data_IF_259680014058
#
_entry.id   IF_259680014058
#
_cell.length_a   1.000
_cell.length_b   1.000
_cell.length_c   1.000
_cell.angle_alpha   90.00
_cell.angle_beta   90.00
_cell.angle_gamma   90.00
#
_symmetry.space_group_name_H-M   'P 1'
#
loop_
_entity.id
_entity.type
_entity.pdbx_description
1 polymer ?
#
# COMPACT_ATOMS: atom_id res chain seq x y z
N UNK A 1 26.98 -6.02 9.79
CA UNK A 1 26.10 -5.33 10.56
C UNK A 1 26.34 -6.10 12.32
N UNK A 2 27.44 -6.88 12.55
CA UNK A 2 28.05 -7.27 13.56
C UNK A 2 29.02 -6.46 14.49
N UNK A 3 29.01 -4.99 13.85
CA UNK A 3 29.73 -4.06 14.93
C UNK A 3 29.23 -3.45 15.56
N UNK A 4 27.96 -2.66 15.67
CA UNK A 4 27.41 -2.07 16.22
C UNK A 4 26.21 -2.40 17.28
N UNK A 5 26.16 -3.50 17.17
CA UNK A 5 25.00 -4.69 18.71
C UNK A 5 26.22 -5.66 19.26
N UNK A 6 27.05 -5.00 19.73
CA UNK A 6 27.39 -5.87 21.01
C UNK A 6 27.04 -5.36 22.41
N UNK A 7 26.04 -5.82 22.77
CA UNK A 7 24.96 -5.67 23.92
C UNK A 7 23.60 -5.89 23.27
N UNK A 8 22.71 -6.63 23.92
CA UNK A 8 21.54 -6.85 24.13
C UNK A 8 21.12 -7.25 22.89
N UNK A 9 20.47 -8.01 22.15
CA UNK A 9 19.30 -8.05 21.18
C UNK A 9 17.93 -8.20 21.83
N UNK A 10 17.64 -6.55 21.59
CA UNK A 10 16.63 -6.01 21.87
C UNK A 10 15.72 -5.55 20.29
N UNK A 11 14.29 -5.76 19.86
CA UNK A 11 13.62 -5.64 18.57
C UNK A 11 14.18 -4.11 18.25
N UNK A 12 14.07 -3.61 16.62
CA UNK A 12 14.53 -2.30 16.93
C UNK A 12 13.39 -1.44 17.12
N UNK A 13 13.18 -0.05 17.81
CA UNK A 13 12.69 0.45 18.07
C UNK A 13 11.78 1.68 16.90
N UNK A 14 10.76 1.73 16.63
CA UNK A 14 9.97 2.18 15.48
C UNK A 14 8.71 3.23 15.87
N UNK A 15 9.32 4.24 15.22
CA UNK A 15 7.91 5.29 15.06
C UNK A 15 7.42 5.02 13.68
N UNK A 16 6.18 5.53 13.86
CA UNK A 16 5.49 5.54 12.28
C UNK A 16 4.42 6.54 12.63
N UNK A 17 4.78 7.60 11.49
CA UNK A 17 4.37 9.02 10.99
C UNK A 17 3.03 8.62 10.01
N UNK A 18 2.29 9.50 10.32
CA UNK A 18 1.07 9.36 9.15
C UNK A 18 0.69 7.93 8.91
N UNK A 19 0.47 7.20 10.21
CA UNK A 19 0.00 5.80 10.24
C UNK A 19 -1.11 5.15 9.99
N UNK A 20 -1.94 5.84 9.49
CA UNK A 20 -3.49 5.74 8.58
C UNK A 20 -3.88 4.72 9.52
N UNK A 21 -4.03 3.27 8.72
CA UNK A 21 -5.08 2.42 9.38
C UNK A 21 -3.60 0.95 9.54
N UNK A 22 -1.77 1.45 9.59
CA UNK A 22 -1.11 0.78 10.09
C UNK A 22 -0.31 -0.20 9.07
N UNK A 23 -0.63 0.48 7.49
CA UNK A 23 0.41 -0.39 6.39
C UNK A 23 1.41 -0.69 6.66
N UNK A 24 2.54 0.00 6.98
CA UNK A 24 4.11 0.30 7.05
C UNK A 24 4.45 -1.01 8.24
N UNK A 25 2.91 -0.75 9.27
CA UNK A 25 3.58 -1.56 10.67
C UNK A 25 2.79 -3.18 10.25
N UNK A 26 1.91 -3.28 9.50
CA UNK A 26 1.58 -4.41 8.82
C UNK A 26 3.06 -5.14 7.85
N UNK A 27 3.31 -4.17 7.12
CA UNK A 27 4.45 -4.74 6.25
C UNK A 27 5.74 -5.33 6.94
N UNK A 28 6.10 -4.35 8.06
CA UNK A 28 7.07 -4.48 9.25
C UNK A 28 6.87 -6.34 9.65
N UNK A 29 5.47 -6.27 10.43
CA UNK A 29 5.32 -7.87 10.40
C UNK A 29 5.68 -8.84 9.20
N UNK A 30 4.96 -8.41 8.59
CA UNK A 30 5.09 -9.45 6.93
C UNK A 30 6.53 -9.79 6.76
N UNK A 31 7.35 -9.24 7.22
CA UNK A 31 8.91 -9.39 6.31
C UNK A 31 9.17 -10.18 7.38
N UNK A 32 8.79 -10.19 8.78
CA UNK A 32 9.71 -10.99 9.65
C UNK A 32 10.52 -10.22 10.57
N UNK A 33 10.56 -8.86 10.37
CA UNK A 33 11.72 -7.95 10.72
C UNK A 33 11.33 -8.04 12.71
N UNK A 34 12.48 -8.22 13.24
CA UNK A 34 12.28 -7.83 14.90
C UNK A 34 12.12 -6.33 15.47
N UNK A 35 11.19 -6.24 15.30
CA UNK A 35 10.93 -4.28 15.14
C UNK A 35 9.42 -4.46 16.39
N UNK A 36 9.53 -3.08 17.10
CA UNK A 36 8.51 -2.68 17.60
C UNK A 36 7.89 -1.38 17.49
N UNK A 37 6.91 -1.16 16.89
CA UNK A 37 6.14 0.14 16.99
C UNK A 37 6.19 1.00 18.17
N UNK A 38 6.52 2.08 18.45
CA UNK A 38 6.90 2.29 19.94
C UNK A 38 5.90 3.44 20.19
N UNK A 39 5.93 3.84 18.76
CA UNK A 39 4.33 5.42 18.85
C UNK A 39 4.49 5.20 17.17
N UNK A 40 3.06 5.15 16.78
CA UNK A 40 2.08 5.90 15.94
C UNK A 40 2.17 7.31 15.73
N UNK A 41 1.72 7.70 14.52
CA UNK A 41 0.92 9.11 14.58
C UNK A 41 -0.30 9.50 13.39
N UNK A 42 -1.34 9.86 13.68
CA UNK A 42 -2.26 10.29 12.44
C UNK A 42 -3.41 11.13 13.37
N UNK A 43 -3.60 12.33 12.23
CA UNK A 43 -4.65 12.90 12.77
C UNK A 43 -6.16 12.54 12.83
N UNK A 44 -6.36 11.38 11.88
CA UNK A 44 -7.82 10.51 11.27
C UNK A 44 -8.14 9.89 12.45
N UNK A 45 -9.04 10.27 13.01
CA UNK A 45 -9.79 9.69 14.35
C UNK A 45 -10.02 8.30 13.86
N UNK A 46 -10.94 8.00 12.45
CA UNK A 46 -11.27 6.74 12.10
C UNK A 46 -10.18 5.80 11.43
N UNK A 47 -9.07 6.34 11.24
CA UNK A 47 -8.06 5.29 10.88
C UNK A 47 -7.49 5.26 12.50
N UNK A 48 -7.38 6.11 13.41
CA UNK A 48 -6.86 5.69 14.04
C UNK A 48 -7.62 4.74 14.91
N UNK A 49 -8.97 4.74 14.92
CA UNK A 49 -9.65 3.32 15.61
C UNK A 49 -9.49 1.99 14.94
N UNK A 50 -9.07 2.23 13.53
CA UNK A 50 -8.86 0.60 12.92
C UNK A 50 -7.59 0.26 13.19
N UNK A 51 -6.49 1.16 12.94
CA UNK A 51 -4.98 1.17 13.92
C UNK A 51 -5.25 -0.07 14.84
N UNK A 52 -6.02 0.73 15.70
CA UNK A 52 -5.92 0.55 17.15
C UNK A 52 -7.10 -1.24 17.13
N UNK A 53 -7.86 -1.55 16.50
CA UNK A 53 -8.95 -2.53 16.13
C UNK A 53 -7.49 -3.95 15.72
N UNK A 54 -6.93 -3.23 14.72
CA UNK A 54 -5.60 -3.98 14.02
C UNK A 54 -4.53 -4.55 15.06
N UNK A 55 -4.21 -3.62 15.86
CA UNK A 55 -3.04 -3.69 16.85
C UNK A 55 -2.81 -3.75 18.20
N UNK A 56 -4.35 -3.43 18.79
CA UNK A 56 -4.32 -2.84 20.22
C UNK A 56 -3.02 -1.82 20.71
N UNK A 57 -3.04 -0.67 19.89
CA UNK A 57 -2.21 0.38 20.34
C UNK A 57 -2.74 0.95 19.39
N UNK A 58 -3.46 2.80 20.03
CA UNK A 58 -3.62 3.55 19.61
C UNK A 58 -2.99 4.53 19.21
N UNK A 59 -2.91 4.93 17.84
CA UNK A 59 -1.83 6.47 17.68
C UNK A 59 -1.92 7.46 18.12
N UNK A 60 -0.84 8.19 18.29
CA UNK A 60 -1.30 9.66 19.20
C UNK A 60 -1.99 10.24 18.45
N UNK A 61 -3.21 11.00 18.39
CA UNK A 61 -3.82 11.98 17.53
C UNK A 61 -3.13 13.03 18.29
N UNK A 62 -3.32 14.14 16.87
CA UNK A 62 -2.36 15.11 16.71
C UNK A 62 -2.01 15.56 15.88
N UNK A 63 -1.24 17.00 16.09
CA UNK A 63 -0.58 17.39 14.74
C UNK A 63 1.02 17.66 14.65
N UNK A 64 1.84 16.32 14.38
CA UNK A 64 2.87 16.13 14.17
C UNK A 64 3.74 17.53 14.30
N UNK A 65 3.38 18.69 14.04
CA UNK A 65 4.51 19.84 14.24
C UNK A 65 4.66 20.47 15.23
N UNK A 66 3.54 19.88 16.15
CA UNK A 66 3.85 19.98 17.65
C UNK A 66 5.03 19.84 18.79
N UNK A 67 5.57 18.63 17.74
CA UNK A 67 6.48 17.95 18.69
C UNK A 67 7.95 18.47 18.26
N UNK A 68 8.24 18.05 19.56
CA UNK A 68 9.71 18.50 19.75
C UNK A 68 10.60 17.04 19.64
N UNK A 69 12.44 18.13 19.02
CA UNK A 69 13.12 16.80 18.99
C UNK A 69 13.36 15.69 20.49
N UNK A 70 13.04 16.60 21.91
CA UNK A 70 13.19 15.96 22.72
C UNK A 70 11.66 15.06 22.87
N UNK A 71 10.93 15.16 22.95
CA UNK A 71 9.82 14.39 22.46
C UNK A 71 9.65 12.92 21.37
N UNK A 72 10.27 13.72 20.19
CA UNK A 72 10.58 11.94 19.72
C UNK A 72 12.17 11.51 20.49
N UNK A 73 13.02 11.96 20.68
CA UNK A 73 14.00 11.13 21.67
C UNK A 73 13.52 10.44 22.64
N UNK A 74 12.24 10.68 23.52
CA UNK A 74 11.91 10.21 24.63
C UNK A 74 11.43 8.88 24.02
N UNK A 75 10.76 8.02 22.94
CA UNK A 75 11.11 7.04 22.45
C UNK A 75 11.74 6.36 22.28
N UNK A 76 13.24 6.83 22.02
CA UNK A 76 14.57 5.80 21.67
C UNK A 76 14.06 5.17 20.53
N UNK A 77 13.68 5.64 19.19
CA UNK A 77 13.60 4.86 18.55
C UNK A 77 14.77 4.88 17.45
N UNK A 78 15.26 3.58 17.14
CA UNK A 78 15.93 3.25 15.65
C UNK A 78 15.17 3.82 14.31
N UNK A 79 14.67 3.61 14.08
CA UNK A 79 14.13 3.77 12.66
C UNK A 79 13.00 4.51 12.34
N UNK A 80 12.82 5.44 11.54
CA UNK A 80 11.43 6.28 12.10
C UNK A 80 10.82 5.92 9.86
N UNK A 81 9.11 5.58 10.00
CA UNK A 81 8.44 5.08 9.29
C UNK A 81 8.02 5.89 8.42
N UNK A 82 7.46 7.02 7.22
CA UNK A 82 6.91 8.30 6.71
C UNK A 82 5.91 7.85 5.70
N UNK A 83 4.88 8.36 5.61
CA UNK A 83 3.91 8.05 4.83
C UNK A 83 3.03 9.45 4.55
N UNK A 84 4.00 10.21 4.37
CA UNK A 84 3.59 12.12 3.85
C UNK A 84 2.21 12.31 3.18
N UNK A 85 1.36 13.05 3.38
CA UNK A 85 0.47 12.85 2.48
C UNK A 85 0.46 13.55 0.89
N UNK A 86 0.06 12.55 0.08
CA UNK A 86 0.44 12.89 -1.74
C UNK A 86 -0.06 13.96 -2.40
N UNK A 87 -1.19 14.94 -1.72
CA UNK A 87 -2.13 15.39 -2.71
C UNK A 87 -1.11 16.48 -3.16
N UNK A 88 -0.25 17.10 -2.30
CA UNK A 88 0.79 18.27 -3.03
C UNK A 88 1.01 18.07 -4.32
N UNK A 89 1.33 16.53 -4.59
CA UNK A 89 2.49 15.95 -5.85
C UNK A 89 1.30 15.32 -6.92
N UNK A 90 0.05 15.31 -6.39
CA UNK A 90 -1.02 14.05 -7.37
C UNK A 90 -1.10 15.08 -8.79
N UNK A 91 -0.86 14.25 -9.88
CA UNK A 91 -0.99 15.27 -11.17
C UNK A 91 -3.01 16.17 -10.90
N UNK A 92 -3.47 14.86 -10.40
CA UNK A 92 -5.34 16.16 -10.16
C UNK A 92 -5.20 17.29 -8.93
N UNK A 93 -4.01 16.86 -7.95
CA UNK A 93 -3.90 18.43 -6.99
C UNK A 93 -3.46 19.57 -7.29
N UNK A 94 -3.64 20.42 -6.68
CA UNK A 94 -2.85 21.80 -7.10
C UNK A 94 -1.30 22.29 -7.66
N UNK A 95 -0.64 21.03 -6.76
CA UNK A 95 1.09 20.77 -7.08
C UNK A 95 1.85 21.64 -6.48
N UNK A 96 1.02 22.47 -5.31
CA UNK A 96 1.82 23.66 -4.88
C UNK A 96 3.10 23.07 -3.90
N UNK A 97 3.74 21.98 -4.08
CA UNK A 97 4.80 21.38 -3.46
C UNK A 97 4.83 21.88 -2.17
N UNK A 98 6.44 22.54 -1.87
CA UNK A 98 6.47 22.59 -0.52
C UNK A 98 5.86 23.74 -0.14
N UNK A 99 5.12 24.47 -0.70
CA UNK A 99 4.05 25.89 0.08
C UNK A 99 2.89 25.08 0.53
N UNK A 100 2.86 23.86 0.06
CA UNK A 100 1.30 23.04 0.73
C UNK A 100 1.28 22.91 2.26
N UNK A 101 0.47 23.05 2.86
CA UNK A 101 0.73 22.87 4.87
C UNK A 101 0.80 21.39 4.94
N UNK A 102 0.47 19.93 4.08
CA UNK A 102 0.21 19.10 4.01
C UNK A 102 1.86 18.75 3.87
N UNK A 103 2.80 19.13 2.86
CA UNK A 103 4.14 18.72 3.25
C UNK A 103 5.05 19.75 4.18
N UNK A 104 4.92 21.11 4.58
CA UNK A 104 5.02 21.48 5.47
C UNK A 104 5.56 20.32 6.70
N UNK A 105 4.26 19.67 7.52
CA UNK A 105 4.43 18.86 8.42
C UNK A 105 5.89 18.08 8.14
N UNK A 106 5.22 17.25 7.24
CA UNK A 106 6.76 16.18 6.68
C UNK A 106 7.99 16.92 6.56
N UNK A 107 8.37 17.92 6.20
CA UNK A 107 9.65 18.69 6.08
C UNK A 107 9.74 18.88 7.98
N UNK A 108 8.86 19.11 8.60
CA UNK A 108 9.27 19.53 10.32
C UNK A 108 9.84 18.86 10.37
N UNK A 109 8.91 17.05 10.66
CA UNK A 109 9.55 16.20 11.25
C UNK A 109 11.11 15.98 11.19
N UNK A 110 11.45 16.38 9.46
CA UNK A 110 12.86 15.91 8.98
C UNK A 110 14.14 16.86 9.51
N UNK A 111 13.25 18.29 9.53
CA UNK A 111 13.84 19.33 10.69
C UNK A 111 14.31 18.91 12.00
N UNK A 112 13.61 18.29 12.85
CA UNK A 112 13.47 17.83 13.87
C UNK A 112 15.27 16.72 14.05
N UNK A 113 15.63 16.26 13.11
CA UNK A 113 16.84 14.77 13.17
C UNK A 113 17.98 15.75 13.55
N UNK A 114 18.49 17.13 13.22
CA UNK A 114 19.83 18.24 13.14
C UNK A 114 19.51 18.16 14.91
N UNK A 115 18.37 18.35 15.14
CA UNK A 115 18.24 18.47 16.95
C UNK A 115 18.18 17.60 17.61
N UNK A 116 17.64 16.52 17.79
CA UNK A 116 17.64 15.15 18.04
C UNK A 116 18.80 14.79 18.91
N UNK A 117 18.62 14.46 20.17
CA UNK A 117 19.94 13.76 20.68
C UNK A 117 20.29 12.22 20.33
N UNK A 118 19.10 11.91 20.22
CA UNK A 118 18.93 10.77 19.38
C UNK A 118 18.15 10.27 18.15
N UNK A 119 18.78 10.75 17.25
CA UNK A 119 18.37 10.95 15.95
C UNK A 119 18.49 9.49 15.49
N UNK A 120 17.52 9.25 14.77
CA UNK A 120 17.38 7.46 14.04
C UNK A 120 18.39 6.98 13.23
N UNK A 121 18.65 5.85 13.50
CA UNK A 121 20.00 5.30 12.49
C UNK A 121 19.52 4.79 10.62
N UNK A 122 17.92 4.97 11.15
CA UNK A 122 17.13 4.75 9.41
C UNK A 122 16.03 5.47 9.32
N UNK A 123 15.68 5.55 8.05
CA UNK A 123 14.03 6.50 8.01
C UNK A 123 13.89 5.64 6.46
N UNK A 124 12.60 5.19 6.58
CA UNK A 124 11.63 4.42 5.00
C UNK A 124 10.77 5.84 5.23
N UNK A 125 10.57 6.34 3.71
CA UNK A 125 9.87 7.52 2.95
C UNK A 125 8.72 6.60 1.82
N UNK A 126 7.72 6.73 2.36
CA UNK A 126 6.67 5.99 0.85
C UNK A 126 5.99 7.15 0.54
N UNK A 127 5.45 7.31 -0.80
CA UNK A 127 4.86 8.33 -1.73
C UNK A 127 4.73 8.09 -3.24
N UNK A 128 4.01 8.65 -3.58
CA UNK A 128 3.41 8.60 -5.07
C UNK A 128 3.93 9.03 -5.95
N UNK A 129 4.33 8.56 -6.91
CA UNK A 129 5.03 8.94 -8.34
C UNK A 129 4.91 10.23 -8.46
N UNK A 130 5.80 11.08 -9.02
CA UNK A 130 6.15 12.47 -9.05
C UNK A 130 6.68 13.46 -7.72
N UNK A 131 6.53 12.65 -6.66
CA UNK A 131 7.19 12.89 -5.23
C UNK A 131 8.55 13.17 -5.85
N UNK A 132 9.39 12.55 -6.63
CA UNK A 132 10.91 12.61 -6.71
C UNK A 132 11.38 13.93 -7.42
N UNK A 133 10.36 14.23 -8.25
CA UNK A 133 10.78 15.74 -8.94
C UNK A 133 10.28 16.96 -8.25
N UNK A 134 9.61 16.84 -7.11
CA UNK A 134 9.19 17.98 -6.26
C UNK A 134 10.51 18.14 -5.48
N UNK A 135 10.22 19.91 -5.32
CA UNK A 135 10.71 20.88 -4.21
C UNK A 135 11.16 19.97 -2.78
N UNK A 136 9.72 19.56 -2.43
CA UNK A 136 9.85 18.88 -0.92
C UNK A 136 10.86 17.77 -1.06
N UNK A 137 10.92 16.78 -2.35
CA UNK A 137 12.47 15.82 -1.95
C UNK A 137 13.00 16.41 -1.92
N UNK A 138 13.58 17.79 -3.22
CA UNK A 138 15.31 17.88 -3.10
C UNK A 138 15.34 18.49 -1.75
N UNK A 139 14.39 19.17 -0.85
CA UNK A 139 14.59 19.84 0.69
C UNK A 139 14.90 18.12 1.43
N UNK A 140 13.89 17.34 1.10
CA UNK A 140 14.24 16.02 1.90
C UNK A 140 15.91 15.34 2.07
N UNK A 141 16.09 15.49 0.39
CA UNK A 141 17.19 14.62 0.31
C UNK A 141 18.53 15.73 0.23
N UNK A 142 17.99 16.89 0.72
CA UNK A 142 19.71 17.60 1.55
C UNK A 142 19.54 17.72 2.94
N UNK A 143 18.52 18.40 3.51
CA UNK A 143 18.22 17.63 4.91
C UNK A 143 18.75 15.78 5.17
N UNK A 144 19.04 15.07 4.64
CA UNK A 144 19.36 14.02 4.49
C UNK A 144 20.96 13.65 4.41
N UNK A 145 21.05 14.39 3.42
CA UNK A 145 22.58 14.41 3.32
C UNK A 145 23.32 14.86 4.60
N UNK A 146 22.68 16.35 4.63
CA UNK A 146 23.65 17.36 6.02
C UNK A 146 23.60 16.51 7.01
N UNK A 147 23.00 15.57 6.92
CA UNK A 147 22.56 14.93 8.63
C UNK A 147 23.23 12.96 8.58
N UNK A 148 24.33 13.26 7.61
CA UNK A 148 24.83 12.05 7.66
C UNK A 148 24.26 10.64 7.26
N UNK A 149 23.20 10.68 6.44
CA UNK A 149 22.24 9.86 5.47
C UNK A 149 22.97 9.60 4.38
N UNK A 150 22.59 8.36 3.74
CA UNK A 150 23.05 7.64 2.71
C UNK A 150 21.78 7.58 2.22
N UNK A 151 20.80 7.12 1.00
CA UNK A 151 19.80 7.13 0.61
C UNK A 151 20.00 5.99 -0.80
N UNK A 152 19.03 5.34 -1.03
CA UNK A 152 18.16 4.63 -2.17
C UNK A 152 16.84 4.83 -2.24
N UNK A 153 16.81 5.12 -3.26
CA UNK A 153 15.13 5.84 -3.76
C UNK A 153 14.83 4.85 -4.76
N UNK A 154 13.26 4.18 -4.83
CA UNK A 154 13.12 3.75 -5.58
C UNK A 154 11.98 3.87 -6.32
N UNK A 155 11.54 3.66 -7.37
CA UNK A 155 9.65 3.57 -8.24
C UNK A 155 9.82 2.16 -8.14
N UNK A 156 8.36 1.50 -7.24
CA UNK A 156 8.23 0.36 -7.51
C UNK A 156 6.92 -0.06 -8.10
N UNK A 157 6.43 -1.10 -8.18
CA UNK A 157 5.12 -0.85 -8.43
C UNK A 157 4.68 -2.70 -8.25
N UNK A 158 3.49 -3.47 -7.31
CA UNK A 158 3.23 -4.76 -7.54
C UNK A 158 3.80 -5.62 -8.46
N UNK A 159 2.90 -5.22 -9.85
CA UNK A 159 3.66 -5.69 -10.76
C UNK A 159 4.63 -6.46 -10.81
N UNK A 160 5.89 -5.72 -10.30
CA UNK A 160 7.12 -5.94 -10.01
C UNK A 160 7.75 -7.27 -9.46
N UNK A 161 6.54 -7.73 -8.49
CA UNK A 161 6.59 -9.01 -7.64
C UNK A 161 5.78 -9.96 -7.99
N UNK A 162 5.10 -9.93 -8.73
CA UNK A 162 4.60 -11.01 -9.48
C UNK A 162 2.39 -10.70 -9.10
N UNK A 163 2.23 -9.70 -8.63
CA UNK A 163 0.80 -8.78 -8.13
C UNK A 163 0.32 -8.29 -9.48
N UNK A 164 -1.09 -8.93 -9.57
CA UNK A 164 -1.71 -8.42 -11.22
C UNK A 164 -2.31 -7.09 -10.56
N UNK A 165 -1.50 -5.87 -9.96
CA UNK A 165 -1.96 -4.62 -9.32
C UNK A 165 -1.10 -3.76 -9.82
N UNK A 166 -1.05 -2.83 -11.03
CA UNK A 166 -0.96 -1.21 -11.31
C UNK A 166 -1.11 -0.56 -10.16
N UNK A 167 -0.18 -0.50 -9.06
CA UNK A 167 0.55 1.01 -8.34
C UNK A 167 1.72 1.30 -8.29
N UNK A 168 2.14 2.17 -9.30
CA UNK A 168 3.56 2.70 -8.51
C UNK A 168 3.73 3.94 -7.51
N UNK A 169 4.60 3.52 -6.61
CA UNK A 169 5.11 4.37 -5.41
C UNK A 169 6.20 4.37 -5.78
N UNK A 170 6.68 5.75 -5.26
CA UNK A 170 8.29 6.37 -4.25
C UNK A 170 8.28 5.67 -3.54
N UNK A 171 9.85 5.39 -3.05
CA UNK A 171 10.31 4.75 -1.51
C UNK A 171 11.64 5.25 -1.60
N UNK A 172 11.51 5.55 -0.43
CA UNK A 172 12.80 6.52 -0.33
C UNK A 172 13.25 5.48 1.28
N UNK A 173 14.74 4.62 1.13
CA UNK A 173 15.19 4.35 2.00
C UNK A 173 16.90 4.92 2.48
N UNK A 174 16.96 5.62 3.73
CA UNK A 174 17.91 5.86 4.23
C UNK A 174 18.52 5.64 5.46
N UNK A 175 20.03 5.32 5.19
CA UNK A 175 20.98 5.07 6.60
C UNK A 175 21.67 5.72 7.00
N UNK A 176 21.79 6.51 8.44
CA UNK A 176 22.86 7.19 8.82
C UNK A 176 24.26 6.26 9.30
N UNK A 177 24.91 7.04 8.53
CA UNK A 177 26.47 6.46 8.67
C UNK A 177 27.24 6.14 10.12
N UNK A 178 27.74 5.39 10.40
CA UNK A 178 28.52 4.29 10.10
C UNK A 178 27.71 3.63 9.66
N UNK A 179 26.03 3.47 9.87
CA UNK A 179 25.24 2.09 9.31
C UNK A 179 25.04 2.41 7.75
N UNK A 180 25.49 1.20 7.01
CA UNK A 180 25.64 0.80 5.29
C UNK A 180 24.57 -0.18 4.78
N UNK A 181 24.16 0.30 3.28
CA UNK A 181 23.53 -0.68 2.41
C UNK A 181 24.38 -1.36 2.06
N UNK A 182 23.38 -3.15 2.12
CA UNK A 182 24.35 -4.13 1.17
C UNK A 182 25.00 -4.08 0.07
N UNK A 183 24.51 -3.38 -0.65
CA UNK A 183 24.90 -2.73 -2.09
C UNK A 183 24.89 -1.08 -1.94
N UNK A 184 26.39 -1.02 -2.07
CA UNK A 184 26.31 0.53 -2.20
C UNK A 184 26.53 1.18 -3.61
N UNK A 185 26.56 0.51 -4.67
CA UNK A 185 26.72 0.86 -5.87
C UNK A 185 25.70 1.89 -6.25
N UNK A 186 24.36 1.23 -5.15
CA UNK A 186 23.52 2.06 -5.36
C UNK A 186 22.70 3.51 -4.76
N UNK A 187 23.25 3.69 -3.98
CA UNK A 187 23.76 4.79 -2.57
C UNK A 187 23.51 6.15 -3.79
N UNK A 188 22.33 7.06 -3.34
CA UNK A 188 22.24 8.09 -3.30
C UNK A 188 21.39 8.14 -4.83
N UNK A 189 20.73 6.81 -5.28
CA UNK A 189 20.70 6.80 -6.88
C UNK A 189 18.43 6.53 -6.93
N UNK A 190 18.22 7.02 -7.68
CA UNK A 190 16.50 6.35 -8.09
C UNK A 190 16.71 5.43 -8.97
N UNK A 191 15.87 4.29 -8.74
CA UNK A 191 15.92 2.83 -9.46
C UNK A 191 14.56 2.52 -9.50
N UNK A 192 14.32 2.02 -10.83
CA UNK A 192 13.10 1.80 -11.22
C UNK A 192 12.85 0.18 -11.06
N UNK A 193 13.57 -0.22 -10.86
CA UNK A 193 13.53 -2.10 -10.94
C UNK A 193 14.08 -2.14 -9.45
N UNK A 194 13.56 -3.29 -8.53
CA UNK A 194 13.70 -3.53 -7.53
C UNK A 194 15.51 -4.63 -7.55
N UNK A 195 15.96 -4.02 -8.61
CA UNK A 195 17.36 -4.39 -8.65
C UNK A 195 18.32 -6.07 -7.73
N UNK A 196 19.03 -5.74 -7.56
CA UNK A 196 20.18 -6.73 -7.28
C UNK A 196 19.88 -7.07 -5.35
N UNK A 197 18.25 -6.47 -5.44
CA UNK A 197 17.52 -6.84 -3.56
C UNK A 197 17.30 -8.42 -3.96
N UNK A 198 16.68 -8.78 -5.15
CA UNK A 198 17.28 -10.51 -4.83
C UNK A 198 18.04 -11.51 -6.07
N UNK A 199 19.70 -10.81 -5.08
CA UNK A 199 20.73 -11.90 -5.44
C UNK A 199 20.76 -12.32 -6.50
N UNK A 200 20.02 -12.53 -8.29
CA UNK A 200 20.12 -12.26 -9.44
C UNK A 200 21.17 -11.66 -9.96
N UNK A 201 22.45 -12.43 -10.34
CA UNK A 201 23.68 -11.53 -11.12
C UNK A 201 22.66 -11.28 -12.51
N UNK A 202 21.15 -11.63 -12.95
CA UNK A 202 20.96 -11.59 -14.36
C UNK A 202 19.94 -10.39 -14.61
N UNK A 203 19.90 -9.36 -13.87
CA UNK A 203 19.05 -8.09 -14.36
C UNK A 203 19.49 -6.81 -14.14
N UNK A 204 20.76 -6.56 -14.81
CA UNK A 204 20.62 -4.96 -14.97
C UNK A 204 20.14 -4.63 -15.89
N UNK A 205 18.65 -4.39 -16.12
CA UNK A 205 17.91 -3.62 -16.89
C UNK A 205 18.85 -2.40 -16.72
N UNK A 206 19.25 -1.73 -17.76
CA UNK A 206 19.83 -0.76 -17.97
C UNK A 206 18.66 0.33 -18.17
N UNK A 207 19.02 1.83 -17.01
CA UNK A 207 18.18 2.73 -16.31
C UNK A 207 17.52 2.62 -17.32
N UNK A 208 17.21 2.91 -18.93
CA UNK A 208 16.10 3.07 -19.83
C UNK A 208 15.58 1.95 -20.61
N UNK A 209 15.88 0.72 -19.94
CA UNK A 209 14.72 0.02 -19.86
C UNK A 209 13.79 -0.36 -19.18
N UNK A 210 13.55 -0.21 -17.88
CA UNK A 210 12.69 0.04 -17.39
C UNK A 210 11.44 1.16 -17.57
N UNK A 211 11.86 2.06 -18.26
CA UNK A 211 10.75 3.07 -19.06
C UNK A 211 9.97 2.56 -20.18
N UNK A 212 10.56 1.46 -20.36
CA UNK A 212 9.91 1.31 -22.23
C UNK A 212 8.22 0.35 -21.65
N UNK A 213 7.33 0.76 -22.63
CA UNK A 213 6.06 -0.49 -22.68
C UNK A 213 6.53 -1.71 -22.28
N UNK A 214 7.41 -2.26 -23.86
CA UNK A 214 8.30 -3.51 -23.62
C UNK A 214 8.36 -4.54 -22.24
N UNK A 215 9.01 -3.82 -21.36
CA UNK A 215 9.43 -4.01 -20.29
C UNK A 215 8.10 -4.16 -18.93
N UNK A 216 7.30 -3.37 -19.28
CA UNK A 216 5.84 -3.78 -18.56
C UNK A 216 5.26 -4.59 -19.11
N UNK A 217 4.67 -4.69 -20.49
CA UNK A 217 3.86 -6.04 -21.10
C UNK A 217 4.94 -7.67 -20.33
N UNK A 218 6.45 -7.48 -20.18
CA UNK A 218 6.79 -8.93 -20.08
C UNK A 218 6.85 -8.84 -18.38
N UNK A 219 6.69 -8.13 -17.95
CA UNK A 219 6.13 -8.18 -16.15
C UNK A 219 5.09 -8.56 -15.76
N UNK A 220 3.78 -7.67 -16.37
CA UNK A 220 2.52 -8.68 -16.71
C UNK A 220 2.26 -10.07 -16.93
N UNK A 221 3.20 -10.65 -18.08
CA UNK A 221 3.17 -11.91 -18.65
C UNK A 221 3.60 -12.85 -17.21
N UNK A 222 4.36 -12.38 -16.32
CA UNK A 222 4.86 -13.41 -15.36
C UNK A 222 3.50 -12.91 -13.86
N UNK A 223 2.77 -12.02 -14.12
CA UNK A 223 1.89 -11.84 -12.65
C UNK A 223 1.08 -13.27 -13.18
N UNK A 224 0.33 -13.37 -11.79
CA UNK A 224 -0.76 -14.47 -11.81
C UNK A 224 -1.71 -13.48 -11.98
N UNK A 225 -2.77 -14.45 -12.70
CA UNK A 225 -4.05 -13.62 -13.42
C UNK A 225 -5.16 -13.87 -11.97
N UNK A 226 -5.91 -12.23 -12.55
CA UNK A 226 -6.89 -11.93 -11.53
C UNK A 226 -7.88 -13.10 -11.06
N UNK A 227 -8.03 -14.17 -11.65
CA UNK A 227 -9.21 -15.22 -11.00
C UNK A 227 -8.58 -15.58 -10.05
N UNK A 228 -7.32 -15.74 -9.55
CA UNK A 228 -6.33 -16.47 -8.24
C UNK A 228 -6.84 -15.24 -7.21
N UNK A 229 -7.50 -14.18 -7.23
CA UNK A 229 -7.50 -13.16 -6.12
C UNK A 229 -8.99 -13.00 -6.08
N UNK A 230 -10.01 -13.79 -7.12
CA UNK A 230 -11.30 -13.21 -6.71
C UNK A 230 -11.86 -14.83 -5.93
N UNK A 231 -12.98 -14.10 -5.01
CA UNK A 231 -13.64 -15.08 -3.87
C UNK A 231 -14.41 -16.08 -5.14
N UNK A 232 -14.49 -17.25 -4.27
CA UNK A 232 -14.99 -18.48 -5.52
C UNK A 232 -16.45 -18.16 -4.97
N UNK A 233 -16.75 -18.59 -5.90
CA UNK A 233 -18.51 -18.28 -6.15
C UNK A 233 -19.20 -19.91 -4.90
N UNK A 234 -18.57 -20.55 -4.34
CA UNK A 234 -18.88 -21.51 -3.01
C UNK A 234 -19.08 -20.85 -2.06
N UNK A 235 -18.45 -19.96 -1.63
CA UNK A 235 -18.70 -19.71 -0.18
C UNK A 235 -19.67 -19.26 0.56
N UNK A 236 -20.73 -20.89 0.48
CA UNK A 236 -22.04 -20.62 1.64
C UNK A 236 -21.50 -20.66 2.98
N UNK A 237 -22.17 -19.36 3.52
CA UNK A 237 -22.69 -20.05 4.87
C UNK A 237 -22.34 -20.19 6.18
N UNK A 238 -21.01 -20.17 6.46
CA UNK A 238 -20.39 -20.34 7.37
C UNK A 238 -19.39 -19.50 7.86
N UNK A 239 -19.45 -17.89 7.75
CA UNK A 239 -18.58 -17.19 8.30
C UNK A 239 -20.01 -15.99 8.85
N UNK A 240 -21.06 -16.12 9.17
CA UNK A 240 -22.04 -15.17 9.23
C UNK A 240 -22.53 -15.52 11.38
N UNK A 241 -21.88 -16.60 11.49
CA UNK A 241 -22.15 -16.97 13.25
C UNK A 241 -21.18 -16.36 14.04
N UNK A 242 -20.36 -15.82 13.60
CA UNK A 242 -19.76 -15.20 14.95
C UNK A 242 -19.52 -13.45 15.53
N UNK A 243 -20.19 -12.94 14.71
CA UNK A 243 -20.38 -11.21 14.87
C UNK A 243 -21.70 -10.76 15.29
N UNK A 244 -22.62 -11.49 16.29
CA UNK A 244 -23.60 -10.54 16.64
C UNK A 244 -24.34 -11.76 17.75
N UNK A 245 -23.79 -11.54 18.91
CA UNK A 245 -23.85 -11.83 20.05
C UNK A 245 -23.62 -10.76 21.24
N UNK A 246 -24.17 -9.68 20.88
CA UNK A 246 -24.72 -8.85 21.85
C UNK A 246 -25.76 -8.08 21.89
N UNK A 247 -26.89 -8.10 22.78
CA UNK A 247 -28.26 -6.92 22.92
C UNK A 247 -28.97 -7.30 22.55
N UNK A 248 -30.34 -7.91 22.76
CA UNK A 248 -30.91 -7.81 24.23
C UNK A 248 -32.82 -7.84 23.33
N UNK A 249 -32.88 -8.78 24.79
CA UNK A 249 -34.53 -8.69 24.31
C UNK A 249 -35.43 -7.75 24.32
N UNK A 250 -36.30 -7.74 23.39
CA UNK A 250 -37.73 -7.26 23.41
C UNK A 250 -38.68 -8.67 22.59
N UNK A 251 -39.52 -8.69 23.29
CA UNK A 251 -40.79 -9.88 23.30
C UNK A 251 -41.54 -9.43 22.13
N UNK A 252 -41.53 -11.04 22.09
CA UNK A 252 -43.00 -11.33 21.28
C UNK A 252 -43.99 -10.84 21.40
N UNK A 253 -44.24 -10.52 19.82
CA UNK A 253 -45.66 -11.04 19.20
C UNK A 253 -45.99 -11.40 17.93
N UNK A 254 -46.56 -12.28 17.43
CA UNK A 254 -46.86 -12.94 16.62
C UNK A 254 -48.27 -12.40 15.32
N UNK A 255 -47.75 -12.26 13.91
CA UNK A 255 -48.45 -12.50 12.83
C UNK A 255 -47.99 -13.08 11.86
N UNK A 256 -48.30 -14.59 11.58
CA UNK A 256 -48.68 -14.97 10.18
C UNK A 256 -48.64 -14.33 8.78
N UNK A 257 -47.53 -14.99 8.06
CA UNK A 257 -47.77 -15.51 6.64
C UNK A 257 -47.74 -14.42 5.52
N UNK A 258 -47.17 -13.89 4.82
CA UNK A 258 -47.40 -13.90 2.87
C UNK A 258 -45.87 -14.71 2.60
N UNK A 259 -45.84 -15.56 2.04
CA UNK A 259 -44.65 -16.29 1.05
C UNK A 259 -44.63 -15.22 -0.22
N UNK A 260 -43.76 -14.50 -0.08
CA UNK A 260 -43.51 -13.92 -1.30
C UNK A 260 -42.07 -14.61 -1.62
N UNK A 261 -41.79 -15.53 -3.08
CA UNK A 261 -41.12 -15.78 -3.71
C UNK A 261 -39.64 -14.58 -3.43
N UNK A 262 -39.03 -14.62 -2.99
CA UNK A 262 -38.26 -13.48 -3.04
C UNK A 262 -36.97 -14.31 -3.83
N UNK A 263 -36.06 -13.73 -4.72
CA UNK A 263 -35.07 -13.56 -5.60
C UNK A 263 -34.10 -14.11 -4.19
N UNK A 264 -33.36 -14.88 -3.87
CA UNK A 264 -32.33 -14.92 -2.99
C UNK A 264 -30.98 -14.16 -3.72
N UNK A 265 -31.09 -12.65 -3.46
CA UNK A 265 -30.04 -11.75 -3.79
C UNK A 265 -28.73 -12.95 -3.78
N UNK A 266 -27.91 -12.38 -4.73
CA UNK A 266 -26.93 -13.24 -4.49
C UNK A 266 -25.69 -12.19 -3.61
N UNK A 267 -24.82 -12.80 -2.79
CA UNK A 267 -24.02 -11.72 -1.84
C UNK A 267 -22.79 -10.67 -3.12
N UNK A 268 -22.82 -11.03 -4.10
CA UNK A 268 -22.33 -10.32 -4.87
C UNK A 268 -23.01 -9.27 -6.32
N UNK A 269 -24.26 -9.60 -6.00
CA UNK A 269 -25.43 -8.29 -6.84
C UNK A 269 -25.23 -7.26 -6.22
N UNK A 270 -24.89 -7.05 -5.05
CA UNK A 270 -24.86 -5.62 -4.50
C UNK A 270 -23.42 -4.62 -5.19
N UNK A 271 -22.74 -5.53 -6.03
CA UNK A 271 -21.31 -4.61 -6.14
C UNK A 271 -21.71 -4.91 -7.90
N UNK A 272 -22.79 -5.48 -8.93
CA UNK A 272 -22.95 -5.16 -10.18
C UNK A 272 -22.83 -3.81 -10.81
N UNK A 273 -22.20 -3.23 -11.40
CA UNK A 273 -22.21 -1.57 -12.28
C UNK A 273 -23.69 -1.35 -12.78
N UNK A 274 -24.58 -0.31 -12.60
CA UNK A 274 -25.40 -0.30 -13.47
C UNK A 274 -25.56 0.07 -14.18
N UNK A 275 -26.58 -0.42 -15.08
CA UNK A 275 -26.19 -0.53 -16.78
C UNK A 275 -26.58 1.09 -16.99
N UNK A 276 -27.37 1.74 -16.73
CA UNK A 276 -27.13 3.22 -17.28
C UNK A 276 -25.60 4.12 -17.25
N UNK A 277 -25.08 3.67 -15.73
CA UNK A 277 -23.21 4.01 -15.65
C UNK A 277 -22.40 3.37 -16.89
N UNK A 278 -22.48 1.92 -17.07
CA UNK A 278 -21.98 1.47 -18.18
C UNK A 278 -22.20 2.38 -19.84
N UNK A 279 -23.59 2.64 -19.79
CA UNK A 279 -24.40 2.99 -21.18
C UNK A 279 -23.35 4.80 -20.97
N UNK A 280 -23.15 5.35 -20.01
CA UNK A 280 -22.46 6.94 -20.13
C UNK A 280 -21.26 6.64 -20.06
N UNK A 281 -20.48 5.56 -19.36
CA UNK A 281 -19.00 5.76 -19.10
C UNK A 281 -18.24 4.95 -19.92
N UNK A 282 -18.63 3.66 -20.44
CA UNK A 282 -18.24 2.21 -20.55
C UNK A 282 -16.47 2.63 -21.25
N UNK A 283 -17.08 3.59 -22.50
CA UNK A 283 -15.50 3.94 -23.08
C UNK A 283 -14.97 5.03 -22.07
N UNK A 284 -14.57 4.93 -20.89
CA UNK A 284 -13.92 5.43 -19.58
C UNK A 284 -13.46 4.81 -18.88
N UNK A 285 -14.25 3.47 -18.60
CA UNK A 285 -13.58 2.09 -17.59
C UNK A 285 -12.61 1.46 -18.21
N UNK A 286 -11.65 1.21 -16.75
CA UNK A 286 -10.44 0.11 -16.97
C UNK A 286 -11.34 -1.35 -16.81
N UNK A 287 -11.67 -2.07 -18.00
CA UNK A 287 -12.38 -3.50 -17.76
C UNK A 287 -11.28 -4.50 -17.84
N UNK A 288 -11.14 -5.52 -16.89
CA UNK A 288 -10.68 -6.25 -16.91
C UNK A 288 -11.50 -7.84 -16.46
N UNK A 289 -10.51 -8.89 -17.30
CA UNK A 289 -10.98 -9.71 -17.22
C UNK A 289 -10.91 -10.82 -16.12
N UNK A 290 -11.25 -12.44 -16.15
CA UNK A 290 -10.53 -12.85 -14.73
C UNK A 290 -9.13 -13.68 -15.57
N UNK A 291 -8.82 -13.76 -16.71
CA UNK A 291 -7.40 -13.96 -17.23
C UNK A 291 -6.62 -12.97 -17.31
N UNK A 292 -6.94 -11.74 -17.51
CA UNK A 292 -5.66 -10.66 -17.46
C UNK A 292 -4.91 -10.47 -16.08
N UNK A 293 -3.56 -9.58 -16.30
CA UNK A 293 -2.59 -9.74 -15.49
C UNK A 293 -2.60 -8.94 -15.23
N UNK A 294 -3.41 -7.73 -15.20
CA UNK A 294 -3.27 -6.40 -14.49
C UNK A 294 -4.23 -5.57 -14.01
N UNK A 295 -4.41 -5.15 -12.90
CA UNK A 295 -5.68 -4.04 -12.79
C UNK A 295 -5.37 -2.83 -12.03
N UNK A 296 -5.87 -1.54 -12.56
CA UNK A 296 -5.43 -0.17 -12.13
C UNK A 296 -5.32 -0.24 -10.88
N UNK A 297 -4.77 0.91 -10.32
CA UNK A 297 -4.94 1.33 -8.87
C UNK A 297 -6.12 1.54 -8.51
N UNK A 298 -6.59 0.81 -7.37
CA UNK A 298 -7.72 1.27 -6.53
C UNK A 298 -7.82 2.80 -5.82
N UNK A 299 -8.74 3.16 -6.06
CA UNK A 299 -8.63 4.92 -5.07
C UNK A 299 -10.05 4.55 -3.74
N UNK A 300 -9.86 5.44 -3.26
CA UNK A 300 -10.54 5.76 -2.04
C UNK A 300 -11.88 6.20 -2.78
N UNK A 301 -12.10 6.64 -3.78
CA UNK A 301 -13.68 7.20 -4.62
C UNK A 301 -13.95 5.77 -5.31
N UNK A 302 -13.36 4.18 -4.96
CA UNK A 302 -13.53 3.41 -6.08
C UNK A 302 -14.88 3.01 -6.07
N UNK A 303 -16.00 2.37 -5.16
CA UNK A 303 -17.17 2.36 -5.33
C UNK A 303 -18.34 3.73 -5.41
N UNK A 304 -18.07 5.04 -5.90
CA UNK A 304 -18.58 6.15 -6.13
C UNK A 304 -18.18 6.40 -7.90
N UNK A 305 -17.35 6.45 -8.45
CA UNK A 305 -16.92 6.45 -9.68
C UNK A 305 -16.31 5.50 -10.33
N UNK A 306 -16.87 5.11 -11.55
CA UNK A 306 -16.28 4.00 -12.74
C UNK A 306 -15.25 4.45 -13.64
N UNK A 307 -14.91 5.74 -13.45
CA UNK A 307 -13.60 6.21 -14.70
C UNK A 307 -12.44 6.73 -13.33
N UNK A 308 -11.39 5.98 -14.04
CA UNK A 308 -10.21 6.26 -13.17
C UNK A 308 -9.68 6.01 -11.47
N UNK A 309 -10.98 5.26 -11.12
CA UNK A 309 -10.79 4.82 -9.63
C UNK A 309 -10.33 3.60 -9.24
N UNK A 310 -10.18 2.72 -10.36
CA UNK A 310 -10.02 1.16 -10.12
C UNK A 310 -10.34 0.26 -11.42
N UNK A 311 -10.01 -0.58 -11.74
CA UNK A 311 -10.33 -1.65 -12.98
C UNK A 311 -11.84 -2.21 -12.55
N UNK A 312 -12.77 -2.40 -13.36
CA UNK A 312 -13.48 -3.31 -13.52
C UNK A 312 -13.71 -4.48 -13.94
N UNK A 313 -14.74 -5.73 -12.75
CA UNK A 313 -14.31 -7.01 -13.69
C UNK A 313 -15.92 -7.56 -14.55
N UNK A 314 -14.98 -7.89 -15.69
CA UNK A 314 -16.34 -8.66 -16.62
C UNK A 314 -16.67 -9.97 -15.97
N UNK A 315 -17.42 -10.39 -15.74
CA UNK A 315 -17.76 -11.53 -15.34
C UNK A 315 -18.49 -12.28 -15.83
N UNK A 316 -19.06 -11.89 -17.50
CA UNK A 316 -19.63 -12.80 -18.48
C UNK A 316 -18.53 -13.03 -19.70
N UNK A 317 -17.55 -13.57 -19.71
CA UNK A 317 -16.35 -13.17 -20.70
C UNK A 317 -16.97 -13.90 -22.26
N UNK A 318 -17.49 -14.91 -21.97
CA UNK A 318 -17.79 -16.05 -23.23
C UNK A 318 -18.99 -15.16 -24.67
N UNK A 319 -19.61 -13.82 -24.35
CA UNK A 319 -19.82 -12.89 -25.02
C UNK A 319 -18.68 -12.32 -26.21
N UNK A 320 -17.77 -11.92 -25.78
CA UNK A 320 -16.92 -11.06 -26.20
C UNK A 320 -15.80 -11.69 -27.06
N UNK A 321 -16.44 -12.85 -28.01
CA UNK A 321 -15.73 -13.10 -29.45
C UNK A 321 -16.15 -12.49 -31.01
N UNK A 322 -17.27 -11.27 -30.46
CA UNK A 322 -17.47 -10.90 -31.73
C UNK A 322 -17.49 -9.35 -31.36
N UNK A 323 -16.31 -8.27 -32.71
CA UNK A 323 -16.05 -7.26 -32.15
C UNK A 323 -17.48 -6.40 -31.63
N UNK A 324 -18.74 -6.58 -32.14
CA UNK A 324 -19.97 -5.97 -31.73
C UNK A 324 -20.63 -6.25 -30.88
N UNK A 325 -20.35 -6.78 -29.81
CA UNK A 325 -20.96 -7.15 -28.59
C UNK A 325 -20.90 -5.64 -27.04
N UNK A 326 -21.78 -5.69 -27.50
CA UNK A 326 -21.78 -3.92 -26.40
C UNK A 326 -21.87 -4.41 -24.96
N UNK A 327 -20.79 -3.37 -24.61
CA UNK A 327 -19.86 -3.31 -23.24
C UNK A 327 -21.32 -4.00 -21.85
N UNK A 328 -22.77 -3.54 -22.03
CA UNK A 328 -24.27 -4.06 -21.63
C UNK A 328 -23.43 -5.34 -21.47
N UNK A 329 -23.21 -6.35 -22.28
CA UNK A 329 -23.39 -7.57 -22.09
C UNK A 329 -22.09 -8.17 -21.03
N UNK A 330 -21.34 -7.97 -20.72
CA UNK A 330 -20.05 -8.05 -20.02
C UNK A 330 -19.99 -8.09 -18.74
N UNK A 331 -21.81 -8.22 -18.63
CA UNK A 331 -21.85 -7.73 -16.61
C UNK A 331 -20.86 -7.55 -15.68
N UNK A 332 -20.59 -6.26 -15.67
CA UNK A 332 -19.84 -5.67 -15.09
C UNK A 332 -19.82 -5.51 -13.72
N UNK A 333 -18.67 -6.01 -12.84
CA UNK A 333 -18.67 -5.63 -11.19
C UNK A 333 -17.74 -5.21 -10.92
N UNK A 334 -17.70 -4.19 -9.23
CA UNK A 334 -16.97 -3.96 -9.15
C UNK A 334 -16.31 -5.43 -8.44
N UNK A 335 -14.74 -4.94 -7.97
CA UNK A 335 -13.97 -5.78 -7.00
C UNK A 335 -15.10 -5.77 -5.47
N UNK A 336 -14.70 -6.87 -5.18
CA UNK A 336 -15.40 -6.34 -3.28
C UNK A 336 -13.80 -6.35 -2.29
N UNK A 337 -14.55 -5.40 -1.18
CA UNK A 337 -13.26 -5.23 -0.59
C UNK A 337 -12.67 -6.50 -0.11
N UNK A 338 -13.12 -7.89 0.32
CA UNK A 338 -12.20 -8.88 0.31
C UNK A 338 -11.14 -9.38 -0.89
N UNK A 339 -11.78 -9.03 -2.03
CA UNK A 339 -10.94 -9.31 -3.10
C UNK A 339 -9.72 -8.63 -3.41
N UNK A 340 -10.17 -6.92 -2.84
CA UNK A 340 -9.15 -6.08 -2.96
C UNK A 340 -8.21 -6.50 -1.90
N UNK A 341 -8.39 -6.79 -0.44
CA UNK A 341 -7.49 -7.32 0.70
C UNK A 341 -6.94 -8.35 0.04
N UNK A 342 -7.70 -9.41 -0.66
CA UNK A 342 -6.53 -10.55 -1.07
C UNK A 342 -5.46 -10.08 -2.26
N UNK A 343 -5.45 -9.29 -2.77
CA UNK A 343 -4.45 -8.89 -4.18
C UNK A 343 -3.64 -7.82 -3.13
N UNK A 344 -4.05 -7.27 -2.19
CA UNK A 344 -3.10 -6.72 -0.87
C UNK A 344 -1.87 -7.52 0.06
N UNK A 345 -3.11 -8.65 0.29
CA UNK A 345 -1.96 -9.66 1.42
C UNK A 345 -1.25 -10.88 0.51
N UNK A 346 -1.55 -11.44 -0.68
CA UNK A 346 -0.60 -12.54 -1.72
C UNK A 346 0.60 -11.65 -1.80
N UNK A 347 1.35 -12.11 -0.38
CA UNK A 347 2.90 -11.83 -0.49
C UNK A 347 3.36 -13.48 0.15
N UNK A 348 2.15 -14.49 0.06
CA UNK A 348 2.63 -15.84 0.57
C UNK A 348 2.76 -16.16 -1.00
N UNK A 349 4.04 -17.07 -0.83
CA UNK A 349 4.27 -18.33 -2.09
C UNK A 349 3.47 -19.12 -2.36
N UNK A 350 2.42 -19.05 -3.16
CA UNK A 350 2.06 -20.25 -3.31
C UNK A 350 1.73 -21.87 -3.26
N UNK A 351 3.59 -22.01 -3.80
CA UNK A 351 3.77 -23.50 -3.72
C UNK A 351 4.50 -23.74 -2.83
N UNK A 352 4.61 -23.06 -1.87
CA UNK A 352 5.97 -23.57 -0.64
C UNK A 352 4.96 -22.82 1.07
N UNK A 353 4.31 -22.06 0.51
CA UNK A 353 4.08 -21.48 2.30
C UNK A 353 4.57 -20.52 2.91
N UNK A 354 5.89 -20.21 1.98
CA UNK A 354 6.80 -19.10 2.78
C UNK A 354 6.22 -17.98 2.67
N UNK A 355 5.81 -16.87 3.39
CA UNK A 355 5.87 -15.43 2.81
C UNK A 355 7.03 -14.97 1.88
N UNK A 356 6.11 -14.51 0.62
CA UNK A 356 7.55 -13.73 -0.01
C UNK A 356 7.68 -12.54 0.91
N UNK A 357 8.86 -12.80 1.54
CA UNK A 357 9.35 -11.39 2.10
C UNK A 357 9.30 -10.49 0.56
N UNK A 358 8.49 -9.08 1.30
CA UNK A 358 8.62 -7.91 0.14
C UNK A 358 10.40 -7.85 0.22
N UNK A 359 10.99 -7.68 -0.85
CA UNK A 359 12.66 -7.70 -0.72
C UNK A 359 13.30 -6.15 -0.92
N UNK A 360 11.88 -5.30 -0.43
CA UNK A 360 12.13 -3.85 -0.05
C UNK A 360 12.54 -4.37 1.69
N UNK A 361 11.69 -4.96 2.07
CA UNK A 361 11.82 -5.42 3.64
C UNK A 361 13.10 -5.86 4.20
N UNK A 362 13.46 -6.40 3.33
CA UNK A 362 14.98 -7.20 3.57
C UNK A 362 16.14 -6.79 3.14
N UNK A 363 15.73 -5.63 2.06
CA UNK A 363 16.90 -4.55 1.99
C UNK A 363 17.02 -3.64 2.68
N UNK A 364 15.77 -3.52 3.58
CA UNK A 364 15.86 -2.18 4.57
C UNK A 364 17.01 -2.78 5.29
N UNK A 365 17.12 -4.14 5.80
CA UNK A 365 18.45 -4.57 6.74
C UNK A 365 18.33 -4.40 8.22
N UNK A 366 17.14 -4.82 7.98
CA UNK A 366 16.23 -5.42 9.52
C UNK A 366 17.27 -6.76 9.85
N UNK A 367 17.33 -7.32 9.28
CA UNK A 367 18.35 -8.59 8.73
C UNK A 367 19.80 -8.66 8.91
#
# INVERSE_FOLDING_TARGET
MEGLRKGVERPWRVLEFYSGIGGMRYSLMKAGVDAEVVEAFDINDVANDVYEQNFGHRPHQGNIQTLSAADLDSYEADAWLLSPPCQPYTRQGHQKGSSDARAFSFLKILELIPQSSRPPVMLFVENVVGFETSDTHKKMIAILRENHFCTQEFILSPLQFGVPYSRPRYFCLAKRIPVSFQNPLFNNKLLRTPGPIHGSSESTATIGEADSQAYWDKLQETCQPIKDFLESKNFTSEVVSEQCSMRGNVSESSNVIEEETGSVDHPLDQYIVPSSLVQRWGSAMDIVFPESRRCCCFTKSYFRYVKGTGSLLATAPGKMKDKTSSLSELQLRYFTPRELRIAGKQFECGSCGTPIRLPICSSIGFV
#
